data_IF_829544226319
#
_entry.id   IF_829544226319
#
_cell.length_a   1.000
_cell.length_b   1.000
_cell.length_c   1.000
_cell.angle_alpha   90.00
_cell.angle_beta   90.00
_cell.angle_gamma   90.00
#
_symmetry.space_group_name_H-M   'P 1'
#
loop_
_entity.id
_entity.type
_entity.pdbx_description
1 polymer ?
#
# COMPACT_ATOMS: atom_id res chain seq x y z
N UNK A 1 -48.29 81.15 9.67
CA UNK A 1 -48.91 79.86 8.74
C UNK A 1 -48.26 79.04 9.69
N UNK A 2 -49.20 77.77 9.89
CA UNK A 2 -48.60 77.00 10.99
C UNK A 2 -47.97 75.82 10.77
N UNK A 3 -47.42 75.05 11.58
CA UNK A 3 -47.03 73.79 11.67
C UNK A 3 -45.62 73.61 12.38
N UNK A 4 -45.38 72.97 13.54
CA UNK A 4 -46.35 71.41 14.08
C UNK A 4 -45.54 70.78 15.25
N UNK A 5 -46.13 70.64 16.28
CA UNK A 5 -45.84 69.67 17.30
C UNK A 5 -45.07 68.31 16.99
N UNK A 6 -43.99 67.95 17.49
CA UNK A 6 -43.32 66.39 17.40
C UNK A 6 -43.36 66.14 18.93
N UNK A 7 -44.02 64.67 18.54
CA UNK A 7 -45.13 64.11 19.93
C UNK A 7 -43.34 63.17 19.93
N UNK A 8 -42.85 63.07 20.89
CA UNK A 8 -41.61 62.22 21.60
C UNK A 8 -42.15 60.73 21.16
N UNK A 9 -41.52 59.98 20.40
CA UNK A 9 -41.95 58.59 20.53
C UNK A 9 -40.66 57.99 21.22
N UNK A 10 -40.77 57.87 22.33
CA UNK A 10 -39.73 56.43 23.71
C UNK A 10 -39.87 55.62 22.90
N UNK A 11 -39.00 54.67 21.58
CA UNK A 11 -38.80 53.66 21.22
C UNK A 11 -38.22 52.99 22.30
N UNK A 12 -38.63 51.66 23.17
CA UNK A 12 -38.29 51.28 24.03
C UNK A 12 -36.80 50.49 23.71
N UNK A 13 -35.65 50.80 24.73
CA UNK A 13 -34.60 50.33 24.59
C UNK A 13 -34.23 49.37 25.13
N UNK A 14 -35.24 48.66 26.11
CA UNK A 14 -35.16 47.55 26.71
C UNK A 14 -35.27 45.97 26.16
N UNK A 15 -36.18 46.09 24.70
CA UNK A 15 -36.65 44.92 23.79
C UNK A 15 -35.05 44.70 23.11
N UNK A 16 -34.38 46.00 22.40
CA UNK A 16 -33.40 45.66 21.66
C UNK A 16 -32.53 44.78 22.33
N UNK A 17 -31.81 45.17 23.53
CA UNK A 17 -31.13 44.76 24.39
C UNK A 17 -31.12 43.41 25.04
N UNK A 18 -32.49 42.81 24.85
CA UNK A 18 -32.73 41.55 25.39
C UNK A 18 -32.82 40.69 24.41
N UNK A 19 -33.14 40.88 22.87
CA UNK A 19 -32.74 40.31 22.10
C UNK A 19 -31.73 39.74 21.59
N UNK A 20 -31.38 41.06 21.32
CA UNK A 20 -29.68 41.10 21.10
C UNK A 20 -28.85 39.93 21.99
N UNK A 21 -28.84 40.12 23.49
CA UNK A 21 -28.09 38.80 24.59
C UNK A 21 -28.70 37.74 23.77
N UNK A 22 -30.28 37.08 23.87
CA UNK A 22 -30.63 36.30 23.37
C UNK A 22 -29.86 35.77 21.95
N UNK A 23 -29.70 36.41 21.01
CA UNK A 23 -29.24 35.92 19.74
C UNK A 23 -27.43 35.67 20.27
N UNK A 24 -26.93 36.39 20.90
CA UNK A 24 -25.72 36.04 20.77
C UNK A 24 -25.43 34.86 22.31
N UNK A 25 -26.65 34.82 22.81
CA UNK A 25 -25.99 33.18 23.60
C UNK A 25 -26.09 32.77 22.62
N UNK A 26 -27.45 32.73 21.76
CA UNK A 26 -27.87 31.56 21.52
C UNK A 26 -26.46 30.94 20.21
N UNK A 27 -25.91 32.16 19.33
CA UNK A 27 -25.15 31.90 18.33
C UNK A 27 -23.78 31.23 19.25
N UNK A 28 -23.60 31.70 20.51
CA UNK A 28 -22.29 31.13 21.65
C UNK A 28 -22.18 29.76 21.70
N UNK A 29 -23.90 29.38 22.02
CA UNK A 29 -23.99 28.03 22.11
C UNK A 29 -23.92 27.19 20.74
N UNK A 30 -24.24 27.54 19.81
CA UNK A 30 -24.02 26.89 18.47
C UNK A 30 -22.81 26.87 17.92
N UNK A 31 -21.69 27.76 18.31
CA UNK A 31 -20.49 27.25 18.30
C UNK A 31 -19.67 26.27 18.90
N UNK A 32 -20.15 26.65 20.31
CA UNK A 32 -19.73 25.50 21.47
C UNK A 32 -19.85 24.29 20.74
N UNK A 33 -21.29 23.41 20.83
CA UNK A 33 -21.87 22.69 20.36
C UNK A 33 -21.12 22.17 19.02
N UNK A 34 -20.79 23.23 18.24
CA UNK A 34 -20.32 22.89 16.38
C UNK A 34 -18.67 22.38 17.19
N UNK A 35 -18.03 23.28 17.86
CA UNK A 35 -16.77 22.50 18.79
C UNK A 35 -16.59 21.29 19.02
N UNK A 36 -18.00 21.15 19.90
CA UNK A 36 -18.14 19.58 20.28
C UNK A 36 -17.85 18.68 19.58
N UNK A 37 -19.12 19.20 18.86
CA UNK A 37 -19.32 17.76 17.43
C UNK A 37 -17.47 17.61 16.61
N UNK A 38 -17.50 18.86 16.38
CA UNK A 38 -16.12 18.77 15.67
C UNK A 38 -15.14 17.83 16.40
N UNK A 39 -14.76 18.15 17.49
CA UNK A 39 -13.59 17.32 18.75
C UNK A 39 -13.99 15.89 18.57
N UNK A 40 -15.31 15.58 18.45
CA UNK A 40 -15.77 14.30 18.88
C UNK A 40 -15.89 13.94 17.43
N UNK A 41 -16.17 14.64 16.12
CA UNK A 41 -16.31 13.73 14.66
C UNK A 41 -14.67 13.88 14.57
N UNK A 42 -13.79 14.38 15.17
CA UNK A 42 -12.22 14.15 15.19
C UNK A 42 -11.06 13.31 15.88
N UNK A 43 -11.69 12.91 17.37
CA UNK A 43 -11.60 12.23 18.15
C UNK A 43 -12.08 10.55 17.80
N UNK A 44 -13.48 10.57 17.49
CA UNK A 44 -13.92 9.45 16.83
C UNK A 44 -13.83 9.25 15.39
N UNK A 45 -13.45 10.17 14.55
CA UNK A 45 -12.43 9.54 13.23
C UNK A 45 -11.20 8.67 13.44
N UNK A 46 -10.76 9.61 14.08
CA UNK A 46 -9.12 8.71 14.77
C UNK A 46 -8.92 7.74 15.42
N UNK A 47 -10.56 7.24 16.31
CA UNK A 47 -10.61 6.32 17.05
C UNK A 47 -11.50 5.30 16.38
N UNK A 48 -12.32 5.36 15.31
CA UNK A 48 -13.09 4.34 14.45
C UNK A 48 -12.28 3.60 13.86
N UNK A 49 -11.44 2.56 14.19
CA UNK A 49 -11.18 1.85 13.19
C UNK A 49 -12.31 0.92 13.16
N UNK A 50 -13.12 1.01 12.30
CA UNK A 50 -14.04 -0.12 11.61
C UNK A 50 -13.27 -0.69 11.49
N UNK A 51 -13.48 -2.59 12.17
CA UNK A 51 -13.43 -3.22 11.59
C UNK A 51 -13.80 -3.94 9.89
N UNK A 52 -12.68 -3.33 9.46
CA UNK A 52 -13.12 -4.05 7.94
C UNK A 52 -12.69 -5.29 8.34
N UNK A 53 -13.25 -6.17 7.82
CA UNK A 53 -12.97 -7.56 7.96
C UNK A 53 -12.26 -7.79 6.40
N UNK A 54 -11.64 -6.50 5.79
CA UNK A 54 -11.07 -6.57 4.58
C UNK A 54 -10.23 -6.65 4.64
N UNK A 55 -9.26 -7.64 3.99
CA UNK A 55 -8.40 -7.43 2.69
C UNK A 55 -7.13 -6.42 3.16
N UNK A 56 -6.39 -6.95 4.20
CA UNK A 56 -5.75 -5.92 4.86
C UNK A 56 -4.38 -7.14 5.67
N UNK A 57 -3.02 -6.84 5.15
CA UNK A 57 -1.63 -7.36 5.24
C UNK A 57 -0.80 -6.70 6.32
N UNK A 58 -0.66 -7.10 7.60
CA UNK A 58 0.62 -7.16 7.94
C UNK A 58 2.07 -7.80 8.32
N UNK A 59 3.24 -6.96 7.66
CA UNK A 59 4.63 -7.37 7.91
C UNK A 59 5.00 -6.85 8.76
N UNK A 60 5.38 -8.06 9.50
CA UNK A 60 6.50 -8.23 10.97
C UNK A 60 7.96 -8.14 10.51
N UNK A 61 8.98 -8.12 11.00
CA UNK A 61 10.22 -7.94 11.00
C UNK A 61 10.92 -7.28 11.74
N UNK A 62 11.62 -6.17 11.65
CA UNK A 62 12.44 -5.32 12.62
C UNK A 62 11.24 -4.17 13.20
N UNK A 63 10.20 -4.10 12.08
CA UNK A 63 8.62 -3.16 13.07
C UNK A 63 7.90 -4.24 12.04
N UNK A 64 6.48 -3.36 12.45
CA UNK A 64 5.29 -3.67 11.90
C UNK A 64 4.61 -2.58 10.77
N UNK A 65 4.75 -2.84 9.51
CA UNK A 65 3.65 -2.50 8.61
C UNK A 65 2.40 -2.96 8.58
N UNK A 66 1.43 -1.89 8.28
CA UNK A 66 -0.16 -2.72 7.89
C UNK A 66 -0.36 -2.08 6.68
N UNK A 67 -0.87 -2.53 5.83
CA UNK A 67 -1.13 -2.23 4.07
C UNK A 67 -2.92 -3.08 3.90
N UNK A 68 -3.45 -2.17 3.00
CA UNK A 68 -4.22 -3.21 2.66
C UNK A 68 -3.86 -4.35 1.49
N UNK A 69 -4.68 -5.19 1.22
CA UNK A 69 -4.22 -6.33 -0.12
C UNK A 69 -3.22 -5.24 -1.05
N UNK A 70 -4.16 -4.38 -1.81
CA UNK A 70 -3.65 -3.99 -3.03
C UNK A 70 -2.44 -3.12 -3.04
N UNK A 71 -2.33 -2.16 -1.68
CA UNK A 71 -0.83 -1.69 -1.50
C UNK A 71 0.64 -2.95 -1.13
N UNK A 72 -0.04 -4.02 -0.56
CA UNK A 72 0.80 -5.37 -0.14
C UNK A 72 1.31 -5.92 -1.67
N UNK A 73 0.23 -6.38 -2.19
CA UNK A 73 0.68 -6.30 -3.84
C UNK A 73 1.74 -6.02 -4.60
N UNK A 74 1.28 -4.30 -4.69
CA UNK A 74 2.50 -3.06 -5.34
C UNK A 74 3.79 -2.96 -4.45
N UNK A 75 3.77 -3.32 -3.08
CA UNK A 75 5.05 -3.49 -2.65
C UNK A 75 6.27 -4.49 -2.92
N UNK A 76 5.07 -5.86 -2.92
CA UNK A 76 5.56 -7.31 -2.97
C UNK A 76 6.39 -6.83 -4.81
N UNK A 77 5.39 -6.38 -5.73
CA UNK A 77 6.16 -6.18 -7.16
C UNK A 77 7.50 -5.45 -7.35
N UNK A 78 7.07 -4.16 -6.61
CA UNK A 78 8.25 -3.17 -6.25
C UNK A 78 9.74 -3.91 -6.00
N UNK A 79 9.68 -4.30 -5.06
CA UNK A 79 10.30 -5.30 -4.52
C UNK A 79 11.21 -5.84 -5.33
N UNK A 80 10.34 -7.30 -6.06
CA UNK A 80 10.48 -8.68 -7.20
C UNK A 80 11.28 -7.96 -8.42
N UNK A 81 10.77 -6.32 -8.84
CA UNK A 81 11.83 -5.59 -10.22
C UNK A 81 12.81 -5.53 -9.33
N UNK A 82 13.09 -4.95 -8.18
CA UNK A 82 14.53 -4.49 -7.78
C UNK A 82 15.39 -5.51 -8.15
N UNK A 83 14.94 -6.44 -7.61
CA UNK A 83 15.85 -8.03 -7.39
C UNK A 83 15.82 -8.38 -8.95
N UNK A 84 15.07 -8.81 -9.75
CA UNK A 84 15.19 -8.89 -11.32
C UNK A 84 16.17 -8.40 -12.10
N UNK A 85 15.68 -6.57 -11.37
CA UNK A 85 17.59 -6.44 -12.19
C UNK A 85 18.72 -5.45 -11.56
N UNK A 86 18.85 -6.69 -10.64
CA UNK A 86 20.15 -6.64 -9.86
C UNK A 86 19.98 -5.54 -8.91
N UNK A 87 19.42 -4.63 -8.44
CA UNK A 87 19.43 -4.12 -7.31
C UNK A 87 19.82 -4.04 -6.27
N UNK A 88 20.64 -3.48 -5.20
CA UNK A 88 20.96 -3.82 -3.97
C UNK A 88 19.83 -3.52 -3.18
N UNK A 89 19.37 -4.11 -1.98
CA UNK A 89 18.34 -4.23 -0.99
C UNK A 89 17.77 -2.62 -1.37
N UNK A 90 19.01 -1.65 -0.56
CA UNK A 90 19.19 -0.36 -0.40
C UNK A 90 18.05 0.33 -1.82
N UNK A 91 17.76 0.13 -2.87
CA UNK A 91 17.17 0.50 -4.09
C UNK A 91 15.57 0.37 -3.47
N UNK A 92 15.43 -0.74 -3.02
CA UNK A 92 14.12 -1.35 -2.50
C UNK A 92 13.78 -0.17 -1.73
N UNK A 93 14.49 -0.20 -0.28
CA UNK A 93 14.41 0.97 0.45
C UNK A 93 13.48 2.28 -0.26
N UNK A 94 14.51 2.71 -1.26
CA UNK A 94 13.99 3.83 -2.06
C UNK A 94 12.87 4.09 -2.65
N UNK A 95 12.81 2.61 -3.59
CA UNK A 95 11.72 3.10 -3.91
C UNK A 95 10.49 2.61 -3.59
N UNK A 96 10.64 1.46 -2.69
CA UNK A 96 9.54 1.77 -2.09
C UNK A 96 8.59 3.03 -1.05
N UNK A 97 9.84 3.46 0.05
CA UNK A 97 10.02 5.25 0.23
C UNK A 97 9.22 5.57 -0.43
N UNK A 98 9.59 6.17 -1.90
CA UNK A 98 8.93 6.86 -3.22
C UNK A 98 7.77 6.85 -3.18
N UNK A 99 7.55 5.38 -3.74
CA UNK A 99 6.12 4.95 -3.82
C UNK A 99 4.72 5.21 -3.05
N UNK A 100 5.26 5.22 -1.67
CA UNK A 100 4.58 5.67 -0.27
C UNK A 100 4.50 7.14 -0.59
N UNK A 101 5.24 7.85 -0.50
CA UNK A 101 5.28 9.17 -0.99
C UNK A 101 4.54 9.64 -2.13
N UNK A 102 4.78 9.53 -3.21
CA UNK A 102 3.62 9.36 -4.26
C UNK A 102 2.64 8.95 -4.20
N UNK A 103 2.05 8.07 -3.91
CA UNK A 103 0.45 7.73 -3.97
C UNK A 103 0.35 6.84 -2.74
N UNK A 104 0.76 6.61 -1.72
CA UNK A 104 1.01 5.23 -0.91
C UNK A 104 0.97 3.94 -1.01
N UNK A 105 1.35 3.60 -2.31
CA UNK A 105 1.58 2.50 -2.85
C UNK A 105 0.30 2.46 -3.32
N UNK A 106 -0.56 3.00 -4.20
CA UNK A 106 -1.73 3.01 -4.87
C UNK A 106 -1.39 3.17 -6.13
N UNK A 107 -2.03 2.29 -6.90
CA UNK A 107 -1.86 2.53 -9.00
C UNK A 107 -2.67 3.66 -9.56
N UNK A 108 -2.53 4.71 -8.79
CA UNK A 108 -3.95 5.93 -9.26
C UNK A 108 -4.01 6.29 -10.33
N UNK A 109 -5.41 6.20 -11.01
CA UNK A 109 -5.41 6.17 -12.45
C UNK A 109 -5.09 7.81 -12.96
N UNK A 110 -4.87 8.83 -12.00
CA UNK A 110 -3.99 10.08 -12.18
C UNK A 110 -3.89 10.62 -11.12
N UNK A 111 -3.16 11.96 -11.20
CA UNK A 111 -2.61 13.08 -9.99
C UNK A 111 -2.40 14.55 -10.08
N UNK A 112 -1.50 14.94 -9.74
CA UNK A 112 -1.42 16.29 -9.86
C UNK A 112 -0.78 16.42 -11.71
N UNK A 113 -1.03 17.34 -12.38
CA UNK A 113 -1.27 17.47 -13.59
C UNK A 113 -1.31 16.28 -14.60
N UNK A 114 -0.54 15.43 -15.57
CA UNK A 114 -0.75 14.45 -15.84
C UNK A 114 0.08 12.80 -15.22
N UNK A 115 0.06 13.24 -13.95
CA UNK A 115 1.27 12.24 -13.23
C UNK A 115 -0.24 11.03 -13.03
N UNK A 116 0.58 9.52 -12.97
CA UNK A 116 -0.57 8.43 -13.19
C UNK A 116 0.50 7.51 -12.47
N UNK A 117 -0.05 6.72 -11.45
CA UNK A 117 0.24 5.00 -11.13
C UNK A 117 1.29 5.11 -9.97
N UNK A 118 1.90 4.33 -9.42
CA UNK A 118 2.82 3.83 -8.48
C UNK A 118 3.80 5.25 -7.63
N UNK A 119 4.41 5.82 -8.74
CA UNK A 119 5.20 6.75 -8.47
C UNK A 119 5.07 8.05 -9.18
N UNK A 120 3.93 8.20 -9.42
CA UNK A 120 3.12 9.32 -9.93
C UNK A 120 4.15 9.98 -10.85
N UNK A 121 4.61 9.05 -12.03
CA UNK A 121 5.23 9.73 -13.18
C UNK A 121 4.68 10.21 -14.29
N UNK A 122 5.07 11.16 -15.19
CA UNK A 122 4.49 12.12 -15.88
C UNK A 122 5.07 11.49 -17.42
N UNK A 123 3.49 11.16 -18.13
CA UNK A 123 4.22 11.33 -19.81
C UNK A 123 4.91 12.48 -20.67
N UNK A 124 4.41 13.78 -19.93
CA UNK A 124 4.90 14.75 -20.59
C UNK A 124 6.55 15.42 -20.19
N UNK A 125 7.05 14.32 -19.11
CA UNK A 125 8.27 14.47 -18.67
C UNK A 125 9.12 13.01 -19.06
N UNK A 126 8.74 12.43 -19.98
CA UNK A 126 9.25 11.38 -20.90
C UNK A 126 9.35 10.13 -20.02
N UNK A 127 8.49 9.78 -18.72
CA UNK A 127 8.54 8.74 -18.17
C UNK A 127 7.50 7.54 -18.60
N UNK A 128 7.05 7.84 -20.06
CA UNK A 128 6.21 6.61 -20.70
C UNK A 128 4.99 7.06 -21.16
N UNK A 129 4.46 6.34 -21.78
CA UNK A 129 3.10 6.63 -22.25
C UNK A 129 2.07 6.66 -20.95
N UNK A 130 0.80 6.82 -20.68
CA UNK A 130 -0.39 6.72 -19.73
C UNK A 130 -0.59 5.21 -19.03
N UNK A 131 -0.45 4.32 -20.52
CA UNK A 131 -0.60 3.11 -20.41
C UNK A 131 0.49 2.27 -19.95
N UNK A 132 1.75 2.89 -20.64
CA UNK A 132 2.92 2.15 -19.52
C UNK A 132 2.99 2.34 -18.18
N UNK A 133 2.97 3.82 -17.32
CA UNK A 133 3.25 3.88 -16.39
C UNK A 133 1.58 3.72 -15.52
N UNK A 134 1.24 3.38 -15.72
CA UNK A 134 0.12 2.59 -15.38
C UNK A 134 0.17 1.16 -15.03
N UNK A 135 1.10 0.55 -15.80
CA UNK A 135 1.60 -0.80 -15.46
C UNK A 135 2.72 -0.56 -14.02
N UNK A 136 2.47 -1.12 -13.16
CA UNK A 136 3.15 -1.34 -11.63
C UNK A 136 5.17 -2.04 -12.08
N UNK A 137 5.00 -2.44 -12.89
CA UNK A 137 6.00 -2.90 -13.58
C UNK A 137 7.01 -2.50 -14.42
N UNK A 138 6.26 -1.92 -15.12
CA UNK A 138 7.26 -0.98 -15.95
C UNK A 138 7.67 0.47 -15.33
N UNK A 139 6.64 1.13 -14.17
CA UNK A 139 7.11 2.59 -13.51
C UNK A 139 7.53 1.94 -12.59
N UNK A 140 8.13 0.35 -12.20
CA UNK A 140 8.87 0.23 -11.23
C UNK A 140 10.81 -0.02 -11.90
N UNK A 141 10.60 -0.29 -12.85
CA UNK A 141 11.92 -0.73 -14.11
C UNK A 141 12.35 0.61 -14.10
N UNK A 142 11.30 1.59 -14.41
CA UNK A 142 12.08 3.28 -15.11
C UNK A 142 12.07 3.94 -13.93
N UNK A 143 11.76 3.51 -12.36
CA UNK A 143 12.04 4.18 -11.38
C UNK A 143 13.68 3.55 -11.10
N UNK A 144 14.35 1.90 -11.21
CA UNK A 144 14.97 2.22 -10.84
C UNK A 144 16.36 2.18 -12.01
N UNK A 145 16.04 2.44 -13.24
CA UNK A 145 16.41 2.98 -14.65
C UNK A 145 16.91 4.36 -14.24
N UNK A 146 16.27 5.28 -13.65
CA UNK A 146 15.77 6.41 -13.05
C UNK A 146 17.70 6.91 -12.02
N UNK A 147 17.21 5.86 -10.62
CA UNK A 147 18.09 5.61 -9.49
C UNK A 147 19.47 5.34 -9.98
N UNK A 148 19.67 4.46 -10.99
CA UNK A 148 21.16 3.79 -11.96
C UNK A 148 21.89 5.45 -12.36
N UNK A 149 21.07 6.14 -12.53
CA UNK A 149 21.85 7.11 -13.71
C UNK A 149 22.08 8.26 -12.16
N UNK A 150 21.69 8.17 -11.01
CA UNK A 150 22.11 8.93 -9.77
C UNK A 150 23.38 8.81 -9.29
N UNK A 151 24.77 9.61 -9.46
CA UNK A 151 25.64 8.84 -8.67
C UNK A 151 25.70 9.24 -7.48
N UNK A 152 26.60 8.17 -6.45
CA UNK A 152 26.57 8.43 -5.06
C UNK A 152 25.04 7.76 -4.71
N UNK A 153 23.67 7.56 -5.12
CA UNK A 153 22.44 7.18 -4.60
C UNK A 153 22.98 5.89 -3.46
N UNK A 154 23.41 5.09 -3.82
CA UNK A 154 23.53 3.99 -2.55
C UNK A 154 24.03 4.18 -1.27
N UNK A 155 24.53 6.10 -0.84
CA UNK A 155 25.26 6.32 0.20
C UNK A 155 24.20 7.61 0.57
N UNK A 156 23.51 7.93 -0.10
CA UNK A 156 22.46 8.66 0.32
C UNK A 156 21.11 8.93 1.23
N UNK A 157 20.80 9.52 2.22
CA UNK A 157 19.82 9.52 2.51
C UNK A 157 18.81 9.03 1.68
N UNK A 158 17.56 8.35 2.25
CA UNK A 158 16.66 7.69 0.93
C UNK A 158 16.08 9.29 0.44
N UNK A 159 15.58 10.04 1.26
CA UNK A 159 14.93 11.16 0.58
C UNK A 159 15.80 11.88 -0.66
N UNK A 160 16.65 12.18 -0.24
CA UNK A 160 18.07 12.42 -0.85
C UNK A 160 18.14 11.53 -2.49
N UNK A 161 17.98 10.49 -2.26
CA UNK A 161 17.91 9.77 -3.59
C UNK A 161 16.65 9.44 -3.98
N UNK A 162 15.60 9.40 -3.76
CA UNK A 162 14.52 9.38 -4.13
C UNK A 162 14.28 11.10 -4.48
N UNK A 163 14.51 12.09 -3.99
CA UNK A 163 14.37 13.26 -4.77
C UNK A 163 15.39 13.47 -6.06
N UNK A 164 16.38 13.03 -5.72
CA UNK A 164 16.94 13.10 -7.34
C UNK A 164 16.56 12.67 -8.08
N UNK A 165 16.00 11.47 -8.44
CA UNK A 165 15.07 10.64 -9.72
C UNK A 165 13.58 11.56 -9.61
N UNK A 166 13.20 11.98 -8.58
CA UNK A 166 11.34 12.21 -8.72
C UNK A 166 11.73 13.81 -8.59
N UNK A 167 12.92 14.64 -8.50
CA UNK A 167 12.69 16.39 -8.46
C UNK A 167 11.63 16.95 -8.09
N UNK A 168 10.62 16.21 -6.79
CA UNK A 168 9.22 16.99 -6.35
C UNK A 168 9.52 18.47 -5.63
N UNK A 169 8.50 18.97 -5.05
CA UNK A 169 8.49 20.30 -4.74
C UNK A 169 8.72 20.30 -3.16
N UNK A 170 8.72 18.92 -2.73
CA UNK A 170 8.85 18.77 -0.81
C UNK A 170 10.55 17.50 -0.66
N UNK A 171 11.66 17.80 -1.16
CA UNK A 171 12.64 17.18 -0.87
C UNK A 171 12.89 15.81 0.42
N UNK A 172 12.22 16.79 1.76
CA UNK A 172 12.39 15.89 3.02
C UNK A 172 11.21 15.03 2.67
N UNK A 173 10.39 15.08 1.91
CA UNK A 173 9.11 14.16 2.38
C UNK A 173 8.79 12.66 2.09
N UNK A 174 9.99 12.14 1.37
CA UNK A 174 10.24 10.85 1.49
C UNK A 174 10.78 10.21 3.16
N UNK A 175 11.78 11.14 3.71
CA UNK A 175 12.44 10.36 4.77
C UNK A 175 11.61 9.90 5.69
N UNK A 176 10.33 10.33 5.85
CA UNK A 176 9.36 9.77 6.84
C UNK A 176 8.89 8.37 6.49
N UNK A 177 9.22 7.81 5.46
CA UNK A 177 8.58 6.56 4.76
C UNK A 177 9.73 5.77 4.82
N UNK A 178 11.16 6.00 5.31
CA UNK A 178 12.13 4.90 5.15
C UNK A 178 12.13 3.81 6.07
N UNK A 179 11.83 3.91 7.33
CA UNK A 179 11.44 3.04 8.44
C UNK A 179 10.78 1.79 7.75
N UNK A 180 9.55 2.05 7.28
CA UNK A 180 8.41 1.26 6.80
C UNK A 180 8.74 0.86 5.90
N UNK A 181 9.82 1.47 4.88
CA UNK A 181 10.32 0.74 4.00
C UNK A 181 11.32 -0.09 3.86
N UNK A 182 12.23 -0.06 5.30
CA UNK A 182 13.22 -0.99 5.62
C UNK A 182 12.59 -2.21 5.96
N UNK A 183 11.16 -2.34 7.36
CA UNK A 183 10.69 -3.15 7.66
C UNK A 183 10.46 -4.12 6.10
N UNK A 184 9.54 -3.78 5.23
CA UNK A 184 8.87 -3.97 3.72
C UNK A 184 9.79 -4.13 3.45
N UNK A 185 11.06 -4.24 2.99
CA UNK A 185 12.50 -4.79 2.22
C UNK A 185 12.86 -5.79 2.54
N UNK A 186 13.24 -6.26 4.34
CA UNK A 186 13.09 -7.08 5.01
C UNK A 186 12.42 -8.28 4.42
N UNK A 187 11.12 -8.48 4.99
CA UNK A 187 10.26 -8.80 4.67
C UNK A 187 10.75 -9.58 3.29
N UNK A 188 10.18 -8.64 2.70
CA UNK A 188 9.76 -8.78 0.84
C UNK A 188 10.83 -9.95 0.48
N UNK A 189 12.14 -9.06 0.84
CA UNK A 189 13.43 -9.73 -0.01
C UNK A 189 13.89 -11.18 0.87
N UNK A 190 13.38 -11.64 1.87
CA UNK A 190 13.26 -12.72 2.82
C UNK A 190 14.05 -12.77 4.00
N UNK A 191 14.83 -12.09 4.13
CA UNK A 191 15.34 -11.48 5.62
C UNK A 191 14.70 -11.78 7.02
N UNK A 192 13.54 -12.07 7.03
CA UNK A 192 12.98 -12.57 8.07
C UNK A 192 11.85 -13.77 7.55
N UNK A 193 11.48 -14.84 8.72
CA UNK A 193 10.54 -15.73 8.06
C UNK A 193 9.44 -15.43 8.32
N UNK A 194 8.07 -15.89 7.25
CA UNK A 194 6.66 -15.48 7.74
C UNK A 194 6.60 -14.41 8.28
N UNK A 195 7.34 -13.27 7.84
CA UNK A 195 7.13 -11.91 7.81
C UNK A 195 5.71 -11.03 7.35
N UNK A 196 5.19 -12.08 6.36
CA UNK A 196 3.97 -11.25 5.20
C UNK A 196 2.53 -12.34 5.63
N UNK A 197 1.73 -11.51 6.69
CA UNK A 197 0.52 -12.10 6.54
C UNK A 197 -0.80 -11.78 6.69
N UNK A 198 -1.03 -11.81 5.34
CA UNK A 198 -2.67 -11.40 4.59
C UNK A 198 -3.56 -12.07 5.28
N UNK A 199 -5.10 -11.58 5.37
CA UNK A 199 -6.69 -11.86 5.47
C UNK A 199 -6.75 -11.34 4.00
N UNK A 200 -7.44 -12.49 3.46
CA UNK A 200 -8.11 -11.80 2.44
C UNK A 200 -9.44 -12.41 2.08
N UNK A 201 -10.02 -12.28 1.46
CA UNK A 201 -11.59 -12.52 1.70
C UNK A 201 -11.88 -14.21 0.89
N UNK A 202 -12.90 -14.77 0.97
CA UNK A 202 -13.18 -15.80 0.47
C UNK A 202 -13.49 -16.22 -1.03
N UNK A 203 -13.95 -14.98 -1.48
CA UNK A 203 -14.69 -14.81 -2.70
C UNK A 203 -13.30 -14.39 -3.74
N UNK A 204 -12.13 -15.34 -4.25
CA UNK A 204 -11.18 -14.08 -4.69
C UNK A 204 -12.05 -13.61 -6.23
N UNK A 205 -11.77 -13.04 -6.91
CA UNK A 205 -11.11 -12.59 -8.37
C UNK A 205 -11.07 -13.16 -9.43
N UNK A 206 -10.65 -14.58 -9.33
CA UNK A 206 -10.53 -15.39 -10.27
C UNK A 206 -9.85 -16.53 -9.48
N UNK A 207 -10.16 -18.02 -10.35
CA UNK A 207 -10.32 -19.57 -9.64
C UNK A 207 -9.52 -20.41 -10.83
N UNK A 208 -9.43 -21.76 -10.44
CA UNK A 208 -8.95 -22.68 -11.02
C UNK A 208 -7.90 -22.14 -11.65
N UNK A 209 -7.93 -23.09 -13.42
CA UNK A 209 -6.77 -23.12 -13.57
C UNK A 209 -6.56 -21.87 -14.36
N UNK A 210 -7.54 -20.51 -14.87
CA UNK A 210 -6.71 -19.02 -14.94
C UNK A 210 -6.61 -18.69 -13.56
N UNK A 211 -6.40 -18.69 -12.70
CA UNK A 211 -6.01 -18.21 -11.52
C UNK A 211 -4.63 -18.69 -11.72
N UNK A 212 -4.32 -19.93 -11.71
CA UNK A 212 -3.09 -20.84 -11.41
C UNK A 212 -1.67 -20.12 -12.32
N UNK A 213 -2.82 -20.12 -13.75
CA UNK A 213 -2.04 -19.64 -15.48
C UNK A 213 -1.32 -17.52 -14.42
N UNK A 214 -2.40 -16.94 -14.24
CA UNK A 214 -2.17 -15.90 -14.38
C UNK A 214 -1.28 -15.96 -13.02
N UNK A 215 -1.28 -16.70 -11.96
CA UNK A 215 -0.32 -16.17 -11.18
C UNK A 215 1.41 -16.51 -11.52
N UNK A 216 0.97 -17.93 -12.22
CA UNK A 216 2.21 -18.23 -12.62
C UNK A 216 3.17 -17.07 -13.54
N UNK A 217 2.57 -16.34 -14.46
CA UNK A 217 3.05 -15.34 -15.34
C UNK A 217 2.84 -14.26 -14.68
N UNK A 218 2.69 -13.86 -13.32
CA UNK A 218 2.56 -12.34 -12.89
C UNK A 218 4.18 -12.95 -12.13
N UNK A 219 4.15 -14.26 -11.83
CA UNK A 219 5.74 -14.21 -10.65
C UNK A 219 6.79 -14.01 -11.69
N UNK A 220 6.79 -14.93 -13.06
CA UNK A 220 7.32 -14.77 -14.21
C UNK A 220 7.80 -13.48 -14.53
N UNK A 221 6.92 -12.10 -14.53
CA UNK A 221 6.94 -11.26 -15.32
C UNK A 221 7.67 -10.62 -13.68
N UNK A 222 7.51 -10.90 -12.75
CA UNK A 222 8.16 -9.85 -11.37
C UNK A 222 9.27 -9.92 -10.73
N UNK A 223 9.83 -11.58 -10.98
CA UNK A 223 11.27 -12.29 -11.04
C UNK A 223 11.81 -13.11 -11.79
N UNK A 224 11.33 -12.62 -13.23
CA UNK A 224 11.66 -12.83 -13.90
C UNK A 224 12.80 -15.06 -13.83
N UNK A 225 12.14 -15.48 -13.20
CA UNK A 225 11.87 -16.90 -12.78
C UNK A 225 11.07 -18.04 -14.25
N UNK A 226 12.37 -18.31 -15.09
CA UNK A 226 11.27 -18.91 -16.38
C UNK A 226 11.10 -20.66 -15.32
N UNK A 227 11.46 -21.00 -14.16
CA UNK A 227 11.37 -22.90 -13.57
C UNK A 227 10.08 -22.62 -13.06
N UNK A 228 9.22 -21.55 -12.91
CA UNK A 228 8.12 -21.37 -12.26
C UNK A 228 7.03 -22.82 -12.87
N UNK A 229 6.73 -23.98 -12.25
CA UNK A 229 5.85 -24.70 -13.27
C UNK A 229 4.70 -24.87 -12.29
N UNK A 230 3.41 -24.63 -13.42
CA UNK A 230 2.50 -25.20 -13.13
C UNK A 230 2.28 -27.02 -12.09
N UNK A 231 1.86 -27.12 -11.61
CA UNK A 231 1.22 -28.66 -10.97
C UNK A 231 0.43 -28.76 -11.64
N UNK A 232 0.02 -29.93 -12.84
CA UNK A 232 -0.51 -30.53 -13.29
C UNK A 232 -1.30 -30.80 -13.33
N UNK A 233 -2.96 -30.82 -13.09
CA UNK A 233 -3.91 -31.47 -12.42
C UNK A 233 -4.44 -30.47 -10.88
N UNK A 234 -3.52 -29.71 -10.69
CA UNK A 234 -3.54 -29.41 -8.57
C UNK A 234 -4.14 -27.65 -8.47
N UNK A 235 -4.09 -27.02 -9.85
CA UNK A 235 -4.72 -25.70 -9.31
C UNK A 235 -3.83 -25.19 -8.47
N UNK A 236 -2.36 -25.66 -8.57
CA UNK A 236 -1.31 -25.69 -8.16
C UNK A 236 -0.03 -25.09 -8.64
N UNK A 237 0.96 -24.36 -7.79
CA UNK A 237 2.53 -23.69 -8.76
C UNK A 237 3.60 -24.56 -7.53
N UNK A 238 4.48 -24.60 -8.34
CA UNK A 238 5.57 -24.72 -7.12
C UNK A 238 7.18 -23.92 -7.75
N UNK A 239 7.40 -23.61 -7.35
CA UNK A 239 8.75 -22.71 -7.27
C UNK A 239 9.90 -23.20 -6.56
N UNK A 240 10.94 -23.40 -7.07
CA UNK A 240 12.51 -24.24 -6.74
C UNK A 240 12.97 -22.84 -6.17
N UNK A 241 13.12 -22.79 -4.64
CA UNK A 241 14.47 -21.95 -3.79
C UNK A 241 15.99 -22.75 -3.76
N UNK A 242 16.58 -21.27 -4.28
CA UNK A 242 18.31 -21.76 -3.97
C UNK A 242 18.57 -21.81 -2.82
N UNK A 243 17.93 -21.10 -1.77
CA UNK A 243 18.15 -21.06 -0.65
C UNK A 243 17.03 -20.57 0.19
N UNK A 244 17.24 -20.83 1.30
CA UNK A 244 15.85 -19.74 2.20
C UNK A 244 15.49 -18.93 2.30
N UNK A 245 16.44 -18.17 1.64
CA UNK A 245 16.20 -16.92 1.77
C UNK A 245 14.58 -16.58 0.17
N UNK A 246 15.19 -16.89 -0.19
CA UNK A 246 14.60 -17.29 -2.04
C UNK A 246 13.65 -17.48 -1.96
N UNK A 247 12.88 -18.77 -0.94
CA UNK A 247 11.96 -19.30 -0.44
C UNK A 247 11.44 -18.20 0.11
N UNK A 248 11.80 -17.35 1.20
CA UNK A 248 10.54 -17.05 2.07
C UNK A 248 10.49 -15.62 0.84
N UNK A 249 11.32 -15.14 -0.03
CA UNK A 249 10.47 -14.04 -0.65
C UNK A 249 9.88 -14.01 -1.92
N UNK A 250 10.01 -15.67 -2.18
CA UNK A 250 8.74 -15.95 -3.01
C UNK A 250 7.92 -15.97 -2.47
N UNK A 251 7.34 -17.01 -1.16
CA UNK A 251 6.72 -17.26 -0.35
C UNK A 251 5.54 -15.91 0.02
N UNK A 252 6.44 -14.87 0.51
CA UNK A 252 6.00 -13.63 0.73
C UNK A 252 5.22 -13.07 -0.30
N UNK A 253 5.88 -13.05 -1.29
CA UNK A 253 5.14 -12.50 -2.92
C UNK A 253 4.09 -13.16 -3.20
N UNK A 254 3.75 -14.55 -2.79
CA UNK A 254 2.49 -15.47 -3.21
C UNK A 254 1.21 -15.17 -2.12
N UNK A 255 1.67 -14.62 -1.39
CA UNK A 255 0.54 -14.20 0.30
C UNK A 255 0.44 -12.56 -0.06
N UNK A 256 1.48 -11.94 -0.64
CA UNK A 256 1.11 -10.44 -1.04
C UNK A 256 0.39 -10.46 -2.30
N UNK A 257 -0.07 -11.60 -3.37
CA UNK A 257 -1.03 -11.06 -4.77
C UNK A 257 -1.82 -12.71 -4.31
N UNK A 258 -2.28 -13.06 -3.08
CA UNK A 258 -3.03 -13.98 -2.96
C UNK A 258 -4.70 -13.58 -3.26
N UNK A 259 -4.77 -11.73 -2.65
CA UNK A 259 -6.40 -11.27 -2.94
C UNK A 259 -6.61 -11.72 -4.70
N UNK A 260 -5.54 -10.93 -5.38
CA UNK A 260 -5.82 -10.79 -6.92
C UNK A 260 -5.51 -12.00 -7.53
N UNK A 261 -4.69 -12.96 -7.63
CA UNK A 261 -4.66 -14.16 -7.77
C UNK A 261 -5.53 -15.34 -7.32
N UNK A 262 -6.06 -15.09 -6.56
CA UNK A 262 -7.17 -16.44 -5.95
C UNK A 262 -6.03 -17.52 -5.03
N UNK A 263 -4.89 -16.88 -4.16
CA UNK A 263 -4.23 -18.06 -3.76
C UNK A 263 -4.93 -18.26 -2.52
N UNK A 264 -5.29 -19.66 -2.53
CA UNK A 264 -5.66 -20.09 -1.03
C UNK A 264 -5.02 -20.56 -0.19
N UNK A 265 -3.56 -21.17 -0.28
CA UNK A 265 -2.63 -22.06 0.23
C UNK A 265 -1.70 -21.36 -0.28
N UNK A 266 0.15 -21.25 0.62
CA UNK A 266 1.07 -20.99 0.63
C UNK A 266 1.86 -21.94 1.41
N UNK A 267 2.78 -22.51 1.47
CA UNK A 267 3.87 -23.45 2.31
C UNK A 267 5.33 -23.23 1.62
N UNK A 268 6.12 -23.17 2.65
CA UNK A 268 7.45 -22.94 2.55
C UNK A 268 8.05 -23.48 4.30
N UNK A 269 9.25 -24.41 4.06
CA UNK A 269 9.94 -24.98 4.68
C UNK A 269 8.78 -25.95 6.15
N UNK A 270 8.71 -25.51 7.37
CA UNK A 270 7.59 -26.23 7.84
C UNK A 270 6.37 -25.21 8.31
N UNK A 271 6.15 -23.96 7.25
CA UNK A 271 5.24 -23.00 7.67
C UNK A 271 4.09 -23.41 6.41
N UNK A 272 2.82 -23.01 6.83
CA UNK A 272 1.55 -23.01 6.04
C UNK A 272 1.05 -21.44 6.41
N UNK A 273 0.65 -20.95 5.34
CA UNK A 273 -0.43 -19.72 5.28
C UNK A 273 -1.54 -20.39 4.44
N UNK A 274 -2.73 -20.00 4.64
CA UNK A 274 -3.98 -20.23 4.15
C UNK A 274 -4.66 -18.52 4.43
N UNK A 275 -5.42 -18.55 3.23
CA UNK A 275 -6.26 -17.55 3.20
C UNK A 275 -7.49 -17.57 4.25
N UNK A 276 -8.04 -18.97 4.51
CA UNK A 276 -9.28 -18.93 5.97
C UNK A 276 -8.36 -18.43 6.98
N UNK A 277 -7.29 -18.32 7.48
CA UNK A 277 -6.61 -17.65 8.44
C UNK A 277 -6.17 -16.48 8.30
N UNK A 278 -5.69 -16.04 7.11
CA UNK A 278 -5.00 -15.05 6.95
C UNK A 278 -3.33 -14.97 7.88
N UNK A 279 -2.65 -16.37 8.36
CA UNK A 279 -2.11 -15.90 9.16
C UNK A 279 -1.15 -17.45 8.35
N UNK A 280 0.55 -17.61 9.32
CA UNK A 280 0.98 -18.66 9.12
C UNK A 280 0.72 -19.41 10.62
N UNK A 281 1.01 -21.02 9.75
CA UNK A 281 1.52 -21.87 11.40
C UNK A 281 1.99 -23.29 10.71
N UNK A 282 2.39 -23.75 11.71
CA UNK A 282 3.57 -24.95 11.68
C UNK A 282 3.09 -26.09 11.17
N UNK A 283 3.53 -26.86 10.24
CA UNK A 283 2.83 -27.94 8.94
C UNK A 283 3.83 -29.37 10.12
N UNK A 284 3.53 -30.21 10.09
CA UNK A 284 4.09 -31.64 10.71
C UNK A 284 4.83 -32.12 9.78
N UNK A 285 4.72 -32.17 8.46
CA UNK A 285 5.73 -32.88 7.17
C UNK A 285 6.72 -31.64 6.75
N UNK A 286 7.78 -32.36 7.60
CA UNK A 286 9.27 -31.67 7.37
C UNK A 286 9.73 -31.69 6.28
N UNK A 287 9.84 -32.40 5.31
CA UNK A 287 10.86 -33.35 4.18
C UNK A 287 10.83 -32.72 2.62
N UNK A 288 9.37 -32.74 2.28
CA UNK A 288 9.41 -32.43 1.35
C UNK A 288 9.13 -30.87 0.44
N UNK A 289 9.73 -29.93 1.39
CA UNK A 289 9.19 -28.12 0.68
C UNK A 289 10.20 -27.54 1.36
N UNK A 290 11.43 -28.08 1.86
CA UNK A 290 12.75 -26.76 2.68
C UNK A 290 13.11 -26.07 1.42
N UNK A 291 12.92 -26.93 0.02
CA UNK A 291 13.81 -26.05 -1.62
C UNK A 291 12.90 -26.16 -2.21
N UNK A 292 11.70 -25.83 -1.91
CA UNK A 292 10.64 -25.51 -2.98
C UNK A 292 9.66 -24.37 -2.33
N UNK A 293 8.69 -23.76 -2.71
CA UNK A 293 7.72 -22.45 -2.59
C UNK A 293 6.32 -23.82 -3.37
N UNK A 294 5.43 -24.06 -2.15
CA UNK A 294 4.10 -24.42 -3.22
C UNK A 294 3.45 -23.62 -2.72
N UNK A 295 2.14 -23.29 -3.80
CA UNK A 295 1.20 -22.31 -3.61
C UNK A 295 0.02 -23.36 -4.12
N UNK A 296 -1.37 -23.15 -3.92
CA UNK A 296 -2.77 -23.46 -4.35
C UNK A 296 -3.28 -22.39 -4.53
N UNK A 297 -4.44 -22.30 -5.44
CA UNK A 297 -5.69 -21.39 -5.96
C UNK A 297 -7.30 -21.88 -5.85
N UNK A 298 -7.53 -21.32 -5.14
CA UNK A 298 -9.16 -21.30 -5.16
C UNK A 298 -9.77 -22.57 -6.22
N UNK A 299 -10.03 -23.60 -5.74
CA UNK A 299 -10.60 -24.29 -7.41
C UNK A 299 -11.46 -23.65 -7.75
N UNK A 300 -12.14 -24.15 -8.77
CA UNK A 300 -13.67 -24.03 -9.60
C UNK A 300 -14.77 -23.80 -8.87
N UNK A 301 -15.85 -23.14 -8.85
CA UNK A 301 -16.77 -22.83 -8.35
C UNK A 301 -17.76 -24.15 -8.10
#
# INVERSE_FOLDING_TARGET
>A
MASGTYAWLTVDQGVWVRTRAIVATSLVLAVIASIGVYLVVRDVGDNLRLPIAGRSCTVRADGQVRLNAEQMAHAATIAAIGIQRNMPERAVVVALATAFQESGLENLAGGDRDSIGLFQQRPSQGWGTPEQIRDPRYAANKFYAGLKKVRGWQEMRVTDAAQAVQRSAFPEAYQKWADESEVLTRALLGDATAAVACTVGRTPVIRGDAAAAALTQSLTLDWGLPGATSLAGLTGLSVPAADPRDGWRYAHWLVSHAHDHGVKRVRFADLEWTADKGTWSRVSDRKAHDARVVAEVFAEA
#
